data_IF_046740334236
#
_entry.id   IF_046740334236
#
_cell.length_a   1.000
_cell.length_b   1.000
_cell.length_c   1.000
_cell.angle_alpha   90.00
_cell.angle_beta   90.00
_cell.angle_gamma   90.00
#
_symmetry.space_group_name_H-M   'P 1'
#
loop_
_entity.id
_entity.type
_entity.pdbx_description
1 polymer ?
#
# COMPACT_ATOMS: atom_id res chain seq x y z
N UNK A 1 -19.74 -9.64 8.10
CA UNK A 1 -18.19 -9.14 8.99
C UNK A 1 -17.77 -8.00 8.48
N UNK A 2 -17.70 -6.90 8.70
CA UNK A 2 -17.74 -5.26 7.73
C UNK A 2 -16.18 -5.51 7.60
N UNK A 3 -15.38 -5.06 6.51
CA UNK A 3 -13.74 -4.68 6.27
C UNK A 3 -13.76 -3.32 7.20
N UNK A 4 -12.78 -3.56 8.07
CA UNK A 4 -12.29 -2.60 8.44
C UNK A 4 -10.61 -2.90 8.59
N UNK A 5 -10.19 -1.39 7.98
CA UNK A 5 -8.86 -1.29 7.70
C UNK A 5 -8.56 0.11 7.75
N UNK A 6 -6.88 0.30 8.84
CA UNK A 6 -6.96 1.33 8.81
C UNK A 6 -5.22 1.59 8.38
N UNK A 7 -4.57 2.64 7.74
CA UNK A 7 -3.78 3.14 7.64
C UNK A 7 -2.69 4.42 8.26
N UNK A 8 -1.81 4.02 8.67
CA UNK A 8 -1.04 5.42 9.47
C UNK A 8 0.15 5.72 9.01
N UNK A 9 0.44 6.75 8.73
CA UNK A 9 1.59 7.57 7.76
C UNK A 9 1.91 8.69 8.59
N UNK A 10 3.02 8.60 8.85
CA UNK A 10 3.59 9.56 9.69
C UNK A 10 3.52 11.00 9.14
N UNK A 11 3.36 11.97 10.04
CA UNK A 11 2.98 13.25 9.41
C UNK A 11 1.52 13.37 8.99
N UNK A 12 0.84 12.52 8.49
CA UNK A 12 -0.62 12.63 8.13
C UNK A 12 -1.80 12.04 9.15
N UNK A 13 -2.02 12.89 9.87
CA UNK A 13 -3.10 12.62 11.00
C UNK A 13 -4.66 12.37 9.76
N UNK A 14 -5.30 11.01 10.14
CA UNK A 14 -6.42 10.31 9.12
C UNK A 14 -8.03 10.69 10.44
N UNK A 15 -8.85 10.70 10.34
CA UNK A 15 -10.44 10.96 11.51
C UNK A 15 -10.77 8.85 11.81
N UNK A 16 -10.12 8.72 11.77
CA UNK A 16 -10.12 7.46 12.49
C UNK A 16 -10.34 7.37 13.85
N UNK A 17 -11.99 7.10 14.54
CA UNK A 17 -12.26 7.21 15.78
C UNK A 17 -12.27 5.71 16.77
N UNK A 18 -11.73 5.08 16.16
CA UNK A 18 -11.40 3.65 17.27
C UNK A 18 -10.14 3.91 18.41
N UNK A 19 -10.33 3.46 19.01
CA UNK A 19 -9.53 3.55 20.35
C UNK A 19 -8.36 3.06 20.23
N UNK A 20 -8.42 1.98 19.38
CA UNK A 20 -6.54 1.12 19.03
C UNK A 20 -6.16 1.84 18.06
N UNK A 21 -7.07 2.48 17.14
CA UNK A 21 -6.33 3.22 15.68
C UNK A 21 -6.29 4.89 15.82
N UNK A 22 -6.83 5.36 16.94
CA UNK A 22 -6.90 6.83 16.76
C UNK A 22 -6.36 7.45 15.68
N UNK A 23 -6.60 8.54 14.96
CA UNK A 23 -5.63 9.44 14.02
C UNK A 23 -5.20 8.61 12.71
N UNK A 24 -5.55 7.48 12.87
CA UNK A 24 -5.34 7.14 11.32
C UNK A 24 -6.21 7.15 10.27
N UNK A 25 -6.14 6.64 9.13
CA UNK A 25 -6.65 7.06 7.97
C UNK A 25 -7.44 5.44 7.43
N UNK A 26 -8.94 5.76 7.97
CA UNK A 26 -9.62 4.27 7.66
C UNK A 26 -9.83 4.75 6.00
N UNK A 27 -9.96 2.97 5.58
CA UNK A 27 -9.76 2.57 4.35
C UNK A 27 -10.51 2.15 3.86
N UNK A 28 -11.60 1.65 2.58
CA UNK A 28 -12.95 0.74 2.39
C UNK A 28 -11.79 -0.55 1.42
N UNK A 29 -11.23 -0.12 1.04
CA UNK A 29 -10.49 -1.14 0.41
C UNK A 29 -8.67 -0.65 -0.07
N UNK A 30 -7.90 -1.77 -0.34
CA UNK A 30 -6.69 -2.08 -0.62
C UNK A 30 -5.84 -2.80 -1.94
N UNK A 31 -5.25 -2.64 -2.30
CA UNK A 31 -4.56 -3.51 -3.58
C UNK A 31 -3.24 -3.50 -3.77
N UNK A 32 -2.47 -4.79 -3.61
CA UNK A 32 -1.27 -4.84 -3.63
C UNK A 32 -0.49 -6.22 -4.40
N UNK A 33 0.23 -6.38 -5.47
CA UNK A 33 0.44 -7.23 -6.29
C UNK A 33 2.16 -7.93 -6.17
N UNK A 34 2.22 -8.68 -6.16
CA UNK A 34 4.09 -9.30 -6.13
C UNK A 34 3.85 -10.21 -7.34
N UNK A 35 4.62 -10.65 -7.89
CA UNK A 35 5.22 -11.58 -9.35
C UNK A 35 6.30 -11.61 -9.22
N UNK A 36 7.14 -12.81 -9.57
CA UNK A 36 8.33 -13.38 -9.50
C UNK A 36 8.37 -14.24 -10.96
N UNK A 37 8.83 -13.81 -11.98
CA UNK A 37 9.19 -14.03 -13.02
C UNK A 37 9.74 -15.35 -13.19
N UNK A 38 9.28 -16.11 -12.99
CA UNK A 38 10.13 -17.83 -12.65
C UNK A 38 10.24 -18.46 -14.46
N UNK A 39 11.08 -19.00 -14.98
CA UNK A 39 11.25 -19.20 -16.03
C UNK A 39 10.78 -20.75 -16.17
N UNK A 40 9.77 -21.32 -16.42
CA UNK A 40 9.15 -22.25 -16.57
C UNK A 40 9.53 -23.65 -17.47
N UNK A 41 10.80 -23.50 -17.90
CA UNK A 41 11.69 -23.96 -18.75
C UNK A 41 13.01 -24.25 -18.43
N UNK A 42 13.43 -23.37 -17.53
CA UNK A 42 15.52 -23.59 -17.24
C UNK A 42 15.04 -24.37 -15.38
N UNK A 43 15.70 -25.41 -15.91
CA UNK A 43 15.49 -26.74 -15.05
C UNK A 43 16.91 -26.46 -13.86
N UNK A 44 17.00 -26.53 -12.52
CA UNK A 44 17.62 -26.80 -11.87
C UNK A 44 19.43 -27.06 -11.57
N UNK A 45 19.69 -27.30 -12.89
CA UNK A 45 20.68 -27.63 -13.23
C UNK A 45 21.84 -26.90 -13.21
N UNK A 46 22.11 -25.12 -12.51
CA UNK A 46 23.33 -24.76 -12.39
C UNK A 46 23.06 -22.72 -12.36
N UNK A 47 21.77 -22.88 -13.08
CA UNK A 47 21.25 -20.67 -13.06
C UNK A 47 20.18 -20.74 -13.69
N UNK A 48 18.95 -20.82 -12.91
CA UNK A 48 17.75 -20.99 -13.14
C UNK A 48 17.09 -20.11 -12.16
N UNK A 49 17.43 -19.19 -11.30
CA UNK A 49 16.91 -18.09 -10.52
C UNK A 49 17.16 -17.47 -10.70
N UNK A 50 17.40 -16.33 -11.44
CA UNK A 50 17.86 -14.41 -11.82
C UNK A 50 17.01 -14.08 -11.99
N UNK A 51 15.28 -14.47 -11.74
CA UNK A 51 14.31 -13.94 -11.92
C UNK A 51 13.85 -12.91 -10.52
N UNK A 52 13.91 -11.75 -10.68
CA UNK A 52 13.74 -10.68 -9.62
C UNK A 52 12.07 -10.59 -8.90
N UNK A 53 11.56 -10.16 -7.96
CA UNK A 53 10.30 -10.65 -8.03
C UNK A 53 10.17 -8.38 -8.03
N UNK A 54 9.11 -8.78 -9.03
CA UNK A 54 8.26 -7.28 -9.38
C UNK A 54 7.50 -7.11 -7.86
N UNK A 55 7.41 -6.04 -7.42
CA UNK A 55 6.18 -5.75 -6.74
C UNK A 55 5.21 -4.42 -7.46
N UNK A 56 3.83 -4.36 -7.48
CA UNK A 56 3.33 -3.46 -7.89
C UNK A 56 3.26 -2.53 -6.71
N UNK A 57 2.60 -0.98 -7.24
CA UNK A 57 2.36 0.08 -6.43
C UNK A 57 0.88 -0.51 -5.20
N UNK A 58 1.09 0.28 -3.79
CA UNK A 58 0.19 -0.31 -3.16
C UNK A 58 -1.09 1.09 -3.56
N UNK A 59 -1.76 0.38 -3.50
CA UNK A 59 -2.90 1.85 -3.88
C UNK A 59 -4.38 1.38 -3.03
N UNK A 60 -4.93 2.16 -2.27
CA UNK A 60 -5.88 2.10 -1.47
C UNK A 60 -7.02 3.46 -1.91
N UNK A 61 -7.82 3.24 -1.05
CA UNK A 61 -9.76 4.28 -1.19
C UNK A 61 -9.76 4.20 0.11
N UNK A 62 -9.71 5.14 -0.06
CA UNK A 62 -10.87 5.81 1.29
C UNK A 62 -11.70 6.98 1.03
N UNK A 63 -12.51 7.39 2.00
CA UNK A 63 -13.27 8.19 2.24
C UNK A 63 -12.62 9.45 2.28
N UNK A 64 -12.83 10.44 1.95
CA UNK A 64 -12.62 12.10 1.99
C UNK A 64 -12.79 12.65 3.48
N UNK A 65 -11.97 12.83 4.24
CA UNK A 65 -11.29 12.89 5.89
C UNK A 65 -10.03 14.29 5.50
N UNK A 66 -9.58 14.58 6.96
CA UNK A 66 -8.89 15.66 7.00
C UNK A 66 -7.40 15.10 6.31
N UNK A 67 -6.88 13.80 6.20
CA UNK A 67 -6.05 13.12 5.40
C UNK A 67 -5.95 13.57 4.09
N UNK A 68 -6.42 13.65 3.38
CA UNK A 68 -6.75 14.14 2.02
C UNK A 68 -6.22 15.56 1.42
N UNK A 69 -6.32 16.42 1.89
CA UNK A 69 -5.69 17.59 1.96
C UNK A 69 -3.96 17.55 1.70
N UNK A 70 -3.81 16.31 2.84
CA UNK A 70 -2.03 16.59 3.10
C UNK A 70 -1.53 15.62 2.11
N UNK A 71 -2.31 14.85 1.57
CA UNK A 71 -1.67 13.30 0.39
C UNK A 71 -1.70 14.24 -0.27
N UNK A 72 -2.65 15.11 -1.04
CA UNK A 72 -2.72 15.83 -2.35
C UNK A 72 -1.56 16.84 -1.82
N UNK A 73 -1.27 17.56 -0.95
CA UNK A 73 0.00 18.78 -1.07
C UNK A 73 0.99 17.58 -1.24
N UNK A 74 1.52 16.46 -0.90
CA UNK A 74 2.36 15.80 -0.86
C UNK A 74 2.89 15.58 -2.17
N UNK A 75 1.71 14.74 -2.97
CA UNK A 75 1.46 14.32 -4.17
C UNK A 75 1.94 15.41 -5.01
N UNK A 76 2.07 16.58 -4.86
CA UNK A 76 2.42 17.80 -5.61
C UNK A 76 3.29 18.57 -4.88
N UNK A 77 4.23 18.20 -3.73
CA UNK A 77 5.46 18.61 -3.41
C UNK A 77 6.62 17.23 -4.32
N UNK A 78 6.49 16.18 -4.37
CA UNK A 78 6.95 15.16 -5.17
C UNK A 78 7.95 14.57 -4.23
N UNK A 79 7.39 14.70 -2.71
CA UNK A 79 8.40 13.77 -1.56
C UNK A 79 7.65 12.64 -1.59
N UNK A 80 8.49 12.06 -1.58
CA UNK A 80 8.32 10.44 -1.61
C UNK A 80 8.91 10.11 -0.22
#
# INVERSE_FOLDING_TARGET
MAFDAYIKIEGIPGEALDDSYKDCIEITGYGFGMHQSTSATARSSGGASSGRTSLSDFTFTKSLDKSSCKLIEILYRGHV
#
